data_IF_790372942439
#
_entry.id   IF_790372942439
#
_cell.length_a   1.000
_cell.length_b   1.000
_cell.length_c   1.000
_cell.angle_alpha   90.00
_cell.angle_beta   90.00
_cell.angle_gamma   90.00
#
_symmetry.space_group_name_H-M   'P 1'
#
loop_
_entity.id
_entity.type
_entity.pdbx_description
1 polymer ?
#
# COMPACT_ATOMS: atom_id res chain seq x y z
N UNK A 1 2.12 70.36 53.81
CA UNK A 1 3.55 69.70 53.79
C UNK A 1 3.02 69.18 52.24
N UNK A 2 3.48 69.33 51.64
CA UNK A 2 3.46 68.26 49.89
C UNK A 2 4.93 68.24 49.67
N UNK A 3 5.33 66.60 50.14
CA UNK A 3 6.57 66.47 49.40
C UNK A 3 6.82 65.66 47.93
N UNK A 4 6.99 66.22 47.19
CA UNK A 4 7.23 65.43 45.97
C UNK A 4 8.86 64.80 45.97
N UNK A 5 8.63 63.60 45.71
CA UNK A 5 9.26 62.52 45.44
C UNK A 5 9.22 62.02 43.84
N UNK A 6 10.51 62.13 43.05
CA UNK A 6 10.75 61.82 42.15
C UNK A 6 11.03 59.95 42.12
N UNK A 7 10.01 59.48 41.26
CA UNK A 7 10.24 58.19 40.85
C UNK A 7 11.27 57.73 40.00
N UNK A 8 12.68 56.94 40.20
CA UNK A 8 13.57 56.56 39.44
C UNK A 8 12.84 55.46 38.46
N UNK A 9 13.41 55.99 36.75
CA UNK A 9 13.14 55.17 35.95
C UNK A 9 13.77 53.57 35.49
N UNK A 10 12.83 52.59 36.01
CA UNK A 10 13.59 51.55 35.67
C UNK A 10 13.43 51.42 33.91
N UNK A 11 14.47 50.74 33.06
CA UNK A 11 14.34 50.59 31.54
C UNK A 11 13.74 49.21 31.53
N UNK A 12 12.29 48.92 31.21
CA UNK A 12 11.89 47.79 30.66
C UNK A 12 12.31 47.74 29.33
N UNK A 13 13.20 46.33 29.27
CA UNK A 13 13.44 45.29 28.06
C UNK A 13 12.32 44.87 27.92
N UNK A 14 11.56 45.27 26.41
CA UNK A 14 10.60 44.17 25.93
C UNK A 14 11.74 43.45 25.18
N UNK A 15 11.29 42.00 26.14
CA UNK A 15 11.22 40.86 24.98
C UNK A 15 10.55 40.81 24.08
N UNK A 16 10.51 40.94 23.09
CA UNK A 16 9.96 40.64 21.88
C UNK A 16 10.02 38.91 21.74
N UNK A 17 9.03 37.89 22.48
CA UNK A 17 9.14 36.49 22.27
C UNK A 17 8.02 36.54 20.92
N UNK A 18 8.67 36.34 19.67
CA UNK A 18 7.69 35.72 18.46
C UNK A 18 7.21 34.62 19.05
N UNK A 19 5.97 34.85 19.45
CA UNK A 19 4.86 33.53 19.20
C UNK A 19 5.10 33.33 18.23
N UNK A 20 5.47 31.99 17.64
CA UNK A 20 5.31 31.32 16.81
C UNK A 20 4.58 30.08 17.07
N UNK A 21 2.63 30.70 16.75
CA UNK A 21 1.80 30.29 17.00
C UNK A 21 1.82 28.85 15.32
N UNK A 22 1.52 27.64 15.90
CA UNK A 22 2.06 26.76 15.02
C UNK A 22 0.49 27.03 13.84
N UNK A 23 0.92 26.77 12.34
CA UNK A 23 -0.30 26.67 11.90
C UNK A 23 -1.89 26.24 12.07
N UNK A 24 -2.98 26.54 12.26
CA UNK A 24 -3.75 25.73 12.42
C UNK A 24 -4.21 24.52 11.61
N UNK A 25 -3.99 24.33 10.56
CA UNK A 25 -3.57 23.17 9.96
C UNK A 25 -2.99 22.08 10.68
N UNK A 26 -1.77 22.39 11.13
CA UNK A 26 -1.10 21.03 12.39
C UNK A 26 -2.06 20.38 13.65
N UNK A 27 -2.81 21.68 14.01
CA UNK A 27 -4.52 20.81 14.51
C UNK A 27 -4.97 20.08 14.16
N UNK A 28 -5.16 18.85 14.36
CA UNK A 28 -6.09 17.29 14.20
C UNK A 28 -7.38 17.68 15.20
N UNK A 29 -8.39 18.26 14.21
CA UNK A 29 -9.80 18.70 14.53
C UNK A 29 -10.60 19.50 14.49
N UNK A 30 -10.35 20.07 13.69
CA UNK A 30 -12.17 20.98 12.75
C UNK A 30 -11.99 21.09 11.24
N UNK A 31 -13.07 20.23 10.26
CA UNK A 31 -13.06 20.73 8.95
C UNK A 31 -13.21 22.34 9.02
N UNK A 32 -12.94 22.46 7.82
CA UNK A 32 -12.58 24.53 7.33
C UNK A 32 -14.15 24.61 7.13
N UNK A 33 -14.60 25.51 7.90
CA UNK A 33 -16.13 26.50 7.11
C UNK A 33 -15.71 26.46 6.36
N UNK A 34 -16.48 26.41 4.99
CA UNK A 34 -16.49 27.13 3.58
C UNK A 34 -16.84 28.74 4.17
N UNK A 35 -16.14 29.41 3.92
CA UNK A 35 -16.90 30.93 3.86
C UNK A 35 -16.88 30.90 2.40
N UNK A 36 -18.20 31.24 1.65
CA UNK A 36 -18.58 31.65 0.37
C UNK A 36 -18.27 33.28 0.44
N UNK A 37 -17.04 33.66 0.12
CA UNK A 37 -16.82 34.81 -0.55
C UNK A 37 -16.79 35.19 -2.07
N UNK A 38 -18.39 36.39 -2.32
CA UNK A 38 -18.92 36.29 -3.64
C UNK A 38 -17.88 36.91 -4.70
N UNK A 39 -18.13 36.25 -5.89
CA UNK A 39 -17.05 36.66 -6.94
C UNK A 39 -17.55 38.25 -7.12
N UNK A 40 -16.26 38.70 -7.31
CA UNK A 40 -15.75 39.80 -8.51
C UNK A 40 -14.50 39.30 -9.53
N UNK A 41 -15.06 39.83 -10.60
CA UNK A 41 -13.89 39.75 -11.73
C UNK A 41 -14.15 41.37 -12.85
N UNK A 42 -13.05 41.24 -13.39
CA UNK A 42 -11.62 41.66 -12.94
C UNK A 42 -11.52 43.25 -13.43
N UNK A 43 -10.40 43.60 -12.61
CA UNK A 43 -9.18 44.74 -13.49
C UNK A 43 -8.14 44.14 -14.15
N UNK A 44 -7.78 44.17 -15.70
CA UNK A 44 -6.96 43.77 -16.41
C UNK A 44 -5.21 44.39 -16.00
N UNK A 45 -4.96 43.60 -15.79
CA UNK A 45 -3.68 43.87 -16.17
C UNK A 45 -2.82 42.96 -17.53
N UNK A 46 -2.13 43.53 -18.41
CA UNK A 46 -1.66 42.92 -19.34
C UNK A 46 -0.16 42.69 -19.09
N UNK A 47 0.38 41.25 -19.77
CA UNK A 47 1.12 40.34 -19.75
C UNK A 47 2.15 41.32 -20.39
N UNK A 48 3.13 41.44 -19.68
CA UNK A 48 4.51 41.35 -20.36
C UNK A 48 5.34 40.58 -20.93
N UNK A 49 5.77 40.38 -21.84
CA UNK A 49 6.71 39.26 -22.93
C UNK A 49 7.70 39.14 -22.51
N UNK A 50 8.03 38.21 -22.36
CA UNK A 50 9.22 37.25 -21.83
C UNK A 50 9.85 36.62 -22.89
N UNK A 51 10.41 36.90 -24.00
CA UNK A 51 11.30 36.78 -24.67
C UNK A 51 12.51 35.18 -24.39
N UNK A 52 12.18 34.22 -24.17
CA UNK A 52 13.48 33.00 -24.03
C UNK A 52 13.90 32.71 -25.37
N UNK A 53 14.90 32.94 -25.37
CA UNK A 53 15.99 32.49 -26.54
C UNK A 53 16.38 31.66 -26.72
N UNK A 54 15.90 30.41 -27.79
CA UNK A 54 16.37 28.81 -27.60
C UNK A 54 17.50 28.89 -28.80
N UNK A 55 18.75 29.00 -27.77
CA UNK A 55 19.91 28.57 -29.08
C UNK A 55 19.53 26.82 -29.13
N UNK A 56 19.29 26.41 -30.40
CA UNK A 56 20.32 25.31 -30.52
C UNK A 56 20.37 24.99 -32.14
N UNK A 57 21.56 24.98 -32.26
CA UNK A 57 21.82 25.20 -33.78
C UNK A 57 22.28 23.35 -33.87
N UNK A 58 21.28 23.31 -35.63
CA UNK A 58 21.87 22.26 -36.34
C UNK A 58 20.40 21.99 -37.54
N UNK A 59 20.94 22.02 -39.22
CA UNK A 59 20.78 21.35 -39.99
C UNK A 59 19.78 20.57 -40.17
N UNK A 60 18.58 20.04 -40.42
CA UNK A 60 17.93 19.07 -40.00
C UNK A 60 18.12 17.64 -40.92
N UNK A 61 19.35 18.34 -41.73
CA UNK A 61 19.72 16.98 -42.72
C UNK A 61 21.38 16.50 -41.70
N UNK A 62 21.83 16.97 -40.81
CA UNK A 62 22.94 16.31 -39.63
C UNK A 62 22.12 15.88 -38.70
N UNK A 63 21.09 16.04 -38.32
CA UNK A 63 20.20 15.63 -36.80
C UNK A 63 19.41 14.40 -37.49
N UNK A 64 19.08 14.31 -38.92
CA UNK A 64 19.15 12.78 -39.39
C UNK A 64 20.04 11.52 -39.63
N UNK A 65 21.31 12.09 -39.81
CA UNK A 65 22.89 11.15 -40.34
C UNK A 65 22.45 10.97 -38.23
N UNK A 66 22.60 11.88 -37.53
CA UNK A 66 22.91 10.96 -36.31
C UNK A 66 22.18 10.07 -35.72
N UNK A 67 20.47 10.33 -35.81
CA UNK A 67 19.58 9.67 -35.85
C UNK A 67 19.55 8.41 -36.53
N UNK A 68 20.07 8.00 -37.24
CA UNK A 68 20.22 7.05 -38.50
C UNK A 68 21.20 5.81 -37.92
N UNK A 69 22.85 7.06 -37.55
CA UNK A 69 23.72 6.29 -36.88
C UNK A 69 23.20 5.82 -35.56
N UNK A 70 22.63 6.49 -34.43
CA UNK A 70 21.84 5.58 -33.73
C UNK A 70 21.34 4.75 -33.66
N UNK A 71 20.60 4.33 -34.39
CA UNK A 71 19.38 3.36 -34.66
C UNK A 71 20.01 2.20 -35.41
N UNK A 72 21.44 2.44 -36.29
CA UNK A 72 22.00 1.21 -37.06
C UNK A 72 23.30 0.63 -35.51
N UNK A 73 23.52 1.90 -34.79
CA UNK A 73 24.25 1.07 -33.77
C UNK A 73 23.25 0.08 -32.52
N UNK A 74 22.11 0.68 -32.27
CA UNK A 74 21.04 0.15 -31.32
C UNK A 74 20.76 -1.37 -31.79
N UNK A 75 20.99 -1.77 -33.44
CA UNK A 75 20.51 -2.46 -34.18
C UNK A 75 21.07 -3.80 -34.22
N UNK A 76 23.27 -3.40 -34.17
CA UNK A 76 24.03 -4.22 -34.42
C UNK A 76 24.61 -4.49 -32.86
N UNK A 77 24.23 -3.81 -32.12
CA UNK A 77 24.27 -4.16 -30.37
C UNK A 77 22.92 -5.35 -29.94
N UNK A 78 21.65 -5.11 -30.84
CA UNK A 78 21.08 -6.10 -30.63
C UNK A 78 21.14 -7.95 -30.92
N UNK A 79 21.68 -7.46 -31.87
CA UNK A 79 22.09 -8.96 -32.77
C UNK A 79 23.05 -9.16 -32.92
N UNK A 80 24.31 -8.53 -31.67
CA UNK A 80 25.19 -9.11 -30.94
C UNK A 80 24.84 -9.76 -30.07
N UNK A 81 23.99 -9.11 -29.43
CA UNK A 81 23.48 -9.65 -27.98
C UNK A 81 23.08 -11.09 -28.12
N UNK A 82 21.63 -11.32 -29.24
CA UNK A 82 20.77 -12.39 -29.77
C UNK A 82 21.77 -13.74 -30.35
N UNK A 83 22.74 -13.36 -30.87
CA UNK A 83 24.18 -13.91 -31.45
C UNK A 83 25.11 -14.56 -30.63
N UNK A 84 24.72 -14.24 -29.04
CA UNK A 84 25.63 -14.38 -28.22
C UNK A 84 25.18 -15.00 -27.04
N UNK A 85 23.44 -14.90 -27.31
CA UNK A 85 22.88 -15.78 -26.37
C UNK A 85 22.60 -17.56 -27.28
N UNK A 86 22.90 -17.53 -28.60
CA UNK A 86 22.65 -18.81 -29.35
C UNK A 86 23.86 -19.50 -29.40
N UNK A 87 25.12 -18.90 -28.61
CA UNK A 87 26.53 -19.63 -28.94
C UNK A 87 26.73 -20.41 -27.64
N UNK A 88 26.27 -19.59 -26.18
CA UNK A 88 25.88 -20.09 -24.91
C UNK A 88 25.20 -21.17 -24.56
N UNK A 89 24.21 -21.57 -25.98
CA UNK A 89 23.13 -22.78 -25.17
C UNK A 89 23.91 -23.89 -26.15
N UNK A 90 24.97 -23.79 -26.97
CA UNK A 90 25.70 -25.22 -27.40
C UNK A 90 26.56 -25.36 -26.76
N UNK A 91 26.73 -25.75 -25.46
CA UNK A 91 28.42 -25.70 -24.84
C UNK A 91 27.53 -26.22 -23.33
N UNK A 92 26.11 -27.23 -23.21
CA UNK A 92 26.61 -28.15 -22.53
C UNK A 92 25.99 -29.03 -22.85
N UNK A 93 26.79 -30.40 -23.29
CA UNK A 93 26.43 -31.31 -23.48
C UNK A 93 28.14 -32.09 -23.31
N UNK A 94 28.47 -32.98 -22.34
CA UNK A 94 29.64 -33.44 -22.41
C UNK A 94 29.90 -33.56 -21.39
N UNK A 95 29.67 -34.04 -19.95
CA UNK A 95 30.18 -35.33 -19.06
C UNK A 95 29.94 -36.30 -18.51
N UNK A 96 30.00 -36.93 -18.93
CA UNK A 96 29.94 -38.52 -18.23
C UNK A 96 30.66 -38.70 -16.93
N UNK A 97 29.78 -39.65 -15.79
CA UNK A 97 30.41 -39.71 -14.24
C UNK A 97 30.55 -41.09 -14.14
N UNK A 98 31.18 -41.86 -14.30
CA UNK A 98 31.21 -43.17 -13.81
C UNK A 98 30.99 -43.45 -12.74
N UNK A 99 30.26 -44.78 -12.51
CA UNK A 99 29.86 -45.71 -11.28
C UNK A 99 31.38 -46.49 -10.64
N UNK A 100 30.77 -46.17 -9.25
CA UNK A 100 31.85 -47.24 -8.96
C UNK A 100 31.40 -48.67 -8.28
N UNK A 101 31.70 -49.68 -8.55
CA UNK A 101 31.32 -51.06 -8.45
C UNK A 101 31.46 -52.05 -6.83
N UNK A 102 30.67 -52.13 -6.31
CA UNK A 102 30.56 -52.98 -5.58
C UNK A 102 30.68 -54.58 -5.71
N UNK A 103 30.75 -55.86 -5.69
CA UNK A 103 30.84 -56.78 -5.50
C UNK A 103 30.02 -58.11 -3.73
N UNK A 104 29.23 -58.13 -3.93
CA UNK A 104 28.72 -59.83 -4.47
C UNK A 104 29.07 -60.59 -2.72
N UNK A 105 28.09 -60.42 -2.79
CA UNK A 105 27.73 -62.34 -1.36
C UNK A 105 26.70 -62.95 -1.27
N UNK A 106 26.19 -63.60 -2.14
CA UNK A 106 25.53 -65.33 -2.06
C UNK A 106 24.50 -65.28 -1.11
N UNK A 107 23.19 -65.73 -1.01
CA UNK A 107 22.50 -67.19 -0.75
C UNK A 107 21.41 -67.52 -1.27
N UNK A 108 21.44 -68.63 -2.15
CA UNK A 108 19.97 -69.27 -2.58
C UNK A 108 19.26 -69.57 -1.50
N UNK A 109 18.15 -70.32 -1.40
CA UNK A 109 17.39 -71.05 -2.28
C UNK A 109 15.96 -70.71 -2.43
N UNK A 110 14.80 -71.43 -3.17
CA UNK A 110 13.63 -71.06 -3.71
C UNK A 110 12.47 -72.13 -3.34
N UNK A 111 11.26 -71.73 -4.04
CA UNK A 111 10.20 -72.04 -3.85
C UNK A 111 9.14 -71.48 -3.50
N UNK A 112 7.31 -70.70 -3.98
CA UNK A 112 6.93 -72.20 -4.59
C UNK A 112 6.22 -70.92 -6.26
N UNK A 113 5.72 -71.88 -7.31
CA UNK A 113 4.44 -71.04 -7.61
C UNK A 113 3.34 -71.45 -7.24
N UNK A 114 2.31 -70.78 -7.88
CA UNK A 114 0.87 -70.78 -7.56
C UNK A 114 0.10 -69.83 -8.08
N UNK A 115 -1.04 -70.52 -8.65
CA UNK A 115 -1.33 -69.98 -10.02
C UNK A 115 -2.09 -68.53 -10.02
N UNK A 116 -2.31 -67.72 -11.12
CA UNK A 116 -3.16 -66.49 -11.30
C UNK A 116 -4.68 -66.48 -11.11
N UNK A 117 -5.44 -66.23 -10.22
CA UNK A 117 -6.66 -66.47 -10.42
C UNK A 117 -7.06 -64.90 -11.53
N UNK A 118 -8.07 -65.21 -12.30
CA UNK A 118 -8.62 -64.00 -12.56
C UNK A 118 -9.49 -63.46 -12.02
N UNK A 119 -9.91 -62.26 -12.00
CA UNK A 119 -11.19 -61.52 -11.12
C UNK A 119 -11.81 -61.06 -12.40
N UNK A 120 -12.99 -61.90 -11.76
CA UNK A 120 -14.58 -61.84 -12.43
C UNK A 120 -14.87 -60.91 -12.71
N UNK A 121 -15.74 -60.32 -14.32
CA UNK A 121 -16.03 -59.32 -14.16
C UNK A 121 -17.62 -58.93 -13.27
N UNK A 122 -17.87 -57.74 -12.16
CA UNK A 122 -18.69 -57.91 -11.57
C UNK A 122 -19.47 -56.36 -12.36
N UNK A 123 -20.51 -56.75 -12.59
CA UNK A 123 -21.49 -55.10 -13.31
C UNK A 123 -21.91 -54.68 -12.28
N UNK A 124 -21.20 -53.26 -12.20
CA UNK A 124 -22.14 -52.45 -10.95
C UNK A 124 -23.11 -51.53 -12.27
N UNK A 125 -24.28 -52.16 -11.21
CA UNK A 125 -25.48 -51.17 -11.69
C UNK A 125 -25.42 -49.72 -11.10
N UNK A 126 -25.91 -48.67 -11.97
CA UNK A 126 -26.17 -47.64 -11.92
C UNK A 126 -26.43 -46.94 -10.61
N UNK A 127 -26.31 -46.05 -9.69
CA UNK A 127 -26.95 -45.63 -8.68
C UNK A 127 -28.68 -44.83 -9.21
N UNK A 128 -29.11 -44.74 -8.56
CA UNK A 128 -30.66 -43.75 -8.88
C UNK A 128 -29.86 -42.52 -8.38
N UNK A 129 -30.65 -41.84 -9.69
CA UNK A 129 -30.11 -39.97 -9.20
C UNK A 129 -31.06 -39.92 -8.66
N UNK A 130 -30.73 -38.69 -7.25
CA UNK A 130 -31.83 -38.67 -6.11
C UNK A 130 -32.04 -36.74 -7.24
N UNK A 131 -33.03 -36.20 -6.46
CA UNK A 131 -33.13 -34.97 -7.03
C UNK A 131 -32.44 -34.07 -6.46
N UNK A 132 -31.35 -33.16 -7.52
CA UNK A 132 -30.73 -32.35 -6.62
C UNK A 132 -31.48 -30.79 -6.40
N UNK A 133 -31.91 -30.56 -5.57
CA UNK A 133 -32.15 -29.90 -4.67
C UNK A 133 -31.71 -28.50 -4.88
N UNK A 134 -32.29 -27.17 -5.42
CA UNK A 134 -31.01 -26.23 -6.07
C UNK A 134 -30.28 -25.33 -4.71
N UNK A 135 -28.85 -25.73 -5.08
CA UNK A 135 -28.11 -25.55 -3.58
C UNK A 135 -27.45 -23.92 -3.99
N UNK A 136 -28.95 -23.52 -3.04
CA UNK A 136 -29.11 -21.75 -2.85
C UNK A 136 -27.89 -21.42 -2.24
N UNK A 137 -26.68 -20.21 -2.82
CA UNK A 137 -25.76 -19.74 -2.13
C UNK A 137 -25.79 -19.11 -1.40
N UNK A 138 -25.31 -19.63 -0.30
CA UNK A 138 -25.45 -18.57 1.14
C UNK A 138 -24.45 -17.65 0.98
N UNK A 139 -24.73 -16.64 0.77
CA UNK A 139 -24.23 -15.09 0.70
C UNK A 139 -23.08 -15.23 2.57
N UNK A 140 -22.27 -15.50 2.15
CA UNK A 140 -21.10 -15.64 3.56
C UNK A 140 -21.10 -14.15 3.89
N UNK A 141 -21.93 -13.79 5.24
CA UNK A 141 -22.57 -12.63 6.14
C UNK A 141 -21.06 -11.93 6.14
N UNK A 142 -20.89 -10.65 5.92
CA UNK A 142 -19.53 -10.18 6.03
C UNK A 142 -19.70 -9.68 7.69
N UNK A 143 -18.83 -10.01 8.41
CA UNK A 143 -18.31 -10.02 10.26
C UNK A 143 -17.50 -8.46 10.15
N UNK A 144 -18.07 -7.57 10.38
CA UNK A 144 -17.52 -6.48 10.42
C UNK A 144 -16.98 -6.07 12.05
N UNK A 145 -15.42 -5.49 12.03
CA UNK A 145 -15.25 -5.09 13.77
C UNK A 145 -15.68 -4.09 14.28
N UNK A 146 -15.94 -4.40 15.75
CA UNK A 146 -16.55 -3.72 16.49
C UNK A 146 -15.74 -2.20 16.51
N UNK A 147 -16.81 -0.99 16.48
CA UNK A 147 -16.47 0.26 16.55
C UNK A 147 -15.74 1.08 17.42
N UNK A 148 -16.16 -0.01 18.83
CA UNK A 148 -15.60 0.49 20.04
C UNK A 148 -13.87 -0.01 20.54
N UNK A 149 -13.25 -0.78 19.39
CA UNK A 149 -11.81 -1.19 19.60
C UNK A 149 -11.00 -0.06 19.82
N UNK A 150 -10.15 0.04 20.94
CA UNK A 150 -8.78 0.47 21.18
C UNK A 150 -7.78 0.29 20.29
N UNK A 151 -6.82 1.25 19.92
CA UNK A 151 -5.45 0.67 19.68
C UNK A 151 -4.72 -0.12 21.08
N UNK A 152 -3.85 -0.59 20.14
CA UNK A 152 -2.30 -1.01 21.42
C UNK A 152 -1.75 -0.18 21.71
N UNK A 153 -1.01 -0.74 22.52
CA UNK A 153 -0.17 0.69 23.10
C UNK A 153 1.16 1.17 22.34
N UNK A 154 0.63 2.33 22.24
CA UNK A 154 2.10 3.71 20.96
C UNK A 154 2.57 4.25 22.36
N UNK A 155 4.29 3.76 22.68
CA UNK A 155 5.15 4.62 23.69
C UNK A 155 5.04 5.73 23.85
N UNK A 156 5.11 6.03 22.32
CA UNK A 156 6.16 7.21 22.09
C UNK A 156 4.84 8.74 21.27
N UNK A 157 3.97 7.88 21.11
CA UNK A 157 2.70 8.59 20.49
C UNK A 157 2.90 9.48 19.44
N UNK A 158 2.96 8.46 18.29
CA UNK A 158 3.84 8.95 16.84
C UNK A 158 2.17 8.85 15.99
N UNK A 159 1.46 8.06 16.51
CA UNK A 159 0.52 7.01 15.96
C UNK A 159 1.03 6.01 15.12
N UNK A 160 2.03 5.33 15.79
CA UNK A 160 2.15 3.84 15.13
C UNK A 160 2.23 2.85 16.36
N UNK A 161 1.47 1.92 16.80
CA UNK A 161 2.01 1.06 17.61
C UNK A 161 2.96 0.73 18.01
N UNK A 162 3.35 0.02 19.12
CA UNK A 162 4.36 -0.44 19.57
C UNK A 162 4.68 -1.60 18.57
N UNK A 163 3.45 -2.41 18.15
CA UNK A 163 3.71 -3.74 17.20
C UNK A 163 3.91 -3.01 15.72
N UNK A 164 3.41 -2.16 15.36
CA UNK A 164 3.47 -1.58 13.75
C UNK A 164 5.13 -1.25 13.97
N UNK A 165 5.79 -0.57 14.56
CA UNK A 165 6.59 -0.38 14.47
C UNK A 165 7.70 -1.65 14.40
N UNK A 166 7.46 -2.26 15.56
CA UNK A 166 7.92 -3.42 15.03
C UNK A 166 8.32 -4.31 13.74
N UNK A 167 7.12 -4.42 12.68
CA UNK A 167 6.84 -4.41 11.90
C UNK A 167 8.32 -3.48 10.81
N UNK A 168 7.67 -2.18 10.98
CA UNK A 168 8.66 -1.19 10.14
C UNK A 168 10.03 -1.10 10.46
N UNK A 169 10.33 -1.81 11.36
CA UNK A 169 11.61 -1.78 11.71
C UNK A 169 12.00 -0.25 12.61
N UNK A 170 10.90 0.47 13.45
CA UNK A 170 11.08 1.66 14.00
C UNK A 170 11.33 1.37 15.51
N UNK A 171 11.94 2.34 16.46
CA UNK A 171 12.05 2.85 17.51
C UNK A 171 11.07 2.95 18.64
N UNK A 172 10.32 1.81 19.49
CA UNK A 172 9.01 2.54 20.43
C UNK A 172 9.55 3.17 21.03
N UNK A 173 10.69 3.83 21.23
CA UNK A 173 10.79 5.14 22.46
C UNK A 173 10.93 6.21 21.77
N UNK A 174 10.74 6.35 20.44
CA UNK A 174 11.24 7.63 19.79
C UNK A 174 10.42 7.96 18.71
N UNK A 175 9.79 8.98 18.78
CA UNK A 175 8.47 9.50 17.57
C UNK A 175 8.87 9.65 16.21
N UNK A 176 10.69 9.57 16.21
CA UNK A 176 11.01 9.91 14.75
C UNK A 176 12.34 9.00 14.54
N UNK A 177 12.57 8.21 14.21
CA UNK A 177 13.15 7.00 13.92
C UNK A 177 14.63 7.35 13.55
N UNK A 178 14.56 8.22 12.48
CA UNK A 178 15.46 8.35 11.19
C UNK A 178 15.71 9.83 11.65
N UNK A 179 15.25 10.98 12.21
CA UNK A 179 15.72 11.89 12.72
C UNK A 179 15.98 12.99 11.77
N UNK A 180 14.63 13.13 10.62
CA UNK A 180 14.36 13.54 9.92
C UNK A 180 13.11 15.00 9.97
N UNK A 181 13.02 14.83 11.15
CA UNK A 181 11.91 15.56 11.57
C UNK A 181 10.57 15.23 11.19
N UNK A 182 10.43 13.93 10.18
CA UNK A 182 9.30 13.41 10.55
C UNK A 182 8.43 12.04 11.25
N UNK A 183 7.25 12.39 11.88
CA UNK A 183 6.87 10.97 12.80
C UNK A 183 6.43 10.16 11.99
N UNK A 184 6.80 8.60 12.26
CA UNK A 184 7.50 7.40 11.71
C UNK A 184 6.26 7.20 11.56
N UNK A 185 5.06 7.04 12.50
CA UNK A 185 2.96 6.78 12.26
C UNK A 185 2.50 8.03 11.45
N UNK A 186 3.25 9.16 11.09
CA UNK A 186 2.86 10.05 9.40
C UNK A 186 3.65 9.94 8.83
N UNK A 187 4.37 9.00 8.53
CA UNK A 187 5.49 8.61 7.15
C UNK A 187 4.51 7.26 6.41
N UNK A 188 4.62 6.17 7.54
CA UNK A 188 3.86 5.10 7.56
C UNK A 188 2.48 5.72 6.34
N UNK A 189 1.40 6.44 6.98
CA UNK A 189 0.25 6.66 6.69
C UNK A 189 0.98 7.25 5.57
N UNK A 190 1.77 8.11 5.20
CA UNK A 190 1.71 9.06 3.89
C UNK A 190 2.29 8.28 2.83
N UNK A 191 2.56 7.00 3.05
CA UNK A 191 3.45 5.90 2.63
C UNK A 191 5.07 6.49 1.97
N UNK A 192 5.67 7.00 2.93
CA UNK A 192 6.91 7.35 3.31
C UNK A 192 7.85 5.86 4.37
N UNK A 193 9.31 6.34 4.13
CA UNK A 193 9.71 5.03 4.45
C UNK A 193 10.37 5.79 6.11
N UNK A 194 9.73 5.49 7.44
CA UNK A 194 10.06 5.73 8.64
C UNK A 194 11.70 5.66 9.11
N UNK A 195 12.20 4.95 8.37
CA UNK A 195 13.91 4.45 8.32
C UNK A 195 14.72 5.35 7.82
N UNK A 196 14.09 6.34 6.81
CA UNK A 196 15.05 6.88 5.58
C UNK A 196 15.11 8.12 5.13
N UNK A 197 16.08 8.76 5.71
CA UNK A 197 15.80 9.94 6.31
C UNK A 197 15.49 10.60 4.17
N UNK A 198 14.04 12.05 4.87
CA UNK A 198 13.28 11.98 3.43
C UNK A 198 14.25 12.77 2.36
N UNK A 199 13.89 12.33 0.91
CA UNK A 199 12.78 11.82 0.72
C UNK A 199 12.76 10.23 0.44
N UNK A 200 12.28 9.39 0.69
CA UNK A 200 11.88 8.10 0.47
C UNK A 200 10.64 7.51 0.49
N UNK A 201 10.32 6.47 -0.27
CA UNK A 201 8.92 6.04 -0.30
C UNK A 201 8.91 4.75 -0.14
N UNK A 202 8.05 4.39 0.90
CA UNK A 202 8.10 3.44 1.34
C UNK A 202 7.84 2.02 0.66
N UNK A 203 7.28 2.23 -0.88
CA UNK A 203 7.75 0.88 -1.44
C UNK A 203 9.10 0.33 -2.05
N UNK A 204 9.53 1.70 -1.96
CA UNK A 204 11.52 1.60 -2.03
C UNK A 204 12.36 0.97 -1.33
N UNK A 205 11.73 0.64 -0.20
CA UNK A 205 12.29 0.58 1.13
C UNK A 205 12.40 -1.23 1.30
N UNK A 206 11.43 -1.62 0.42
CA UNK A 206 11.47 -3.23 0.75
C UNK A 206 10.61 -3.38 2.39
N UNK A 207 10.18 -2.56 3.30
CA UNK A 207 9.34 -2.36 4.32
C UNK A 207 7.62 -3.16 4.14
N UNK A 208 7.47 -2.75 2.41
CA UNK A 208 6.15 -3.10 2.00
C UNK A 208 6.09 -3.68 0.19
N UNK A 209 4.89 -4.79 0.35
CA UNK A 209 4.71 -5.32 -0.79
C UNK A 209 3.98 -4.45 -1.46
N UNK A 210 3.92 -4.64 -3.07
CA UNK A 210 2.70 -4.10 -3.69
C UNK A 210 1.54 -5.91 -4.35
N UNK A 211 1.03 -5.84 -4.07
CA UNK A 211 -0.60 -7.04 -4.61
C UNK A 211 -1.23 -6.47 -5.70
N UNK A 212 -1.15 -7.15 -6.43
CA UNK A 212 -2.33 -6.69 -7.88
C UNK A 212 -3.14 -7.93 -7.89
N UNK A 213 -4.27 -7.72 -7.88
CA UNK A 213 -5.33 -8.82 -7.61
C UNK A 213 -5.23 -9.58 -9.19
N UNK A 214 -5.21 -10.77 -9.59
CA UNK A 214 -5.38 -11.14 -11.16
C UNK A 214 -6.54 -11.02 -11.93
N UNK A 215 -7.96 -11.30 -11.30
CA UNK A 215 -9.09 -10.62 -11.82
C UNK A 215 -9.39 -9.62 -11.84
N UNK A 216 -9.75 -8.78 -10.24
CA UNK A 216 -10.15 -7.30 -10.43
C UNK A 216 -9.36 -6.31 -10.52
N UNK A 217 -8.12 -6.70 -10.96
CA UNK A 217 -7.39 -5.87 -11.22
C UNK A 217 -6.61 -4.76 -10.22
N UNK A 218 -7.28 -4.49 -8.80
CA UNK A 218 -6.70 -3.50 -7.92
C UNK A 218 -5.20 -3.71 -7.55
N UNK A 219 -4.41 -2.84 -7.08
CA UNK A 219 -3.63 -2.68 -6.43
C UNK A 219 -3.36 -1.79 -4.66
N UNK A 220 -3.03 -2.91 -3.79
CA UNK A 220 -2.89 -2.51 -2.72
C UNK A 220 -1.37 -2.86 -2.26
N UNK A 221 -0.79 -1.67 -1.53
CA UNK A 221 0.53 -1.99 -0.72
C UNK A 221 0.22 -2.89 0.76
N UNK A 222 0.71 -4.30 1.54
CA UNK A 222 0.59 -4.64 2.49
C UNK A 222 1.89 -4.63 2.88
N UNK A 223 2.19 -4.88 4.22
CA UNK A 223 3.30 -5.27 4.73
C UNK A 223 4.23 -5.96 4.18
N UNK A 224 5.75 -6.20 4.17
CA UNK A 224 6.12 -7.21 3.57
C UNK A 224 6.57 -8.88 4.24
N UNK A 225 6.33 -8.38 5.93
CA UNK A 225 6.28 -9.29 6.43
C UNK A 225 4.99 -10.40 6.73
N UNK A 226 3.72 -9.94 6.25
CA UNK A 226 2.37 -10.06 5.97
C UNK A 226 2.50 -11.13 4.99
N UNK A 227 1.53 -11.77 4.59
CA UNK A 227 0.98 -12.94 3.78
C UNK A 227 -0.16 -12.62 3.38
N UNK A 228 -0.24 -12.46 1.89
CA UNK A 228 -1.58 -12.51 1.07
C UNK A 228 -2.03 -13.92 0.27
N UNK A 229 -3.34 -13.92 0.33
CA UNK A 229 -3.99 -15.03 0.34
C UNK A 229 -5.35 -15.12 0.12
N UNK A 230 -5.41 -15.40 -1.14
CA UNK A 230 -6.92 -15.25 -2.30
C UNK A 230 -7.72 -16.49 -1.14
N UNK A 231 -8.65 -16.63 -0.87
CA UNK A 231 -9.79 -17.06 -0.40
C UNK A 231 -10.75 -17.99 -0.93
N UNK A 232 -11.13 -17.79 -2.47
CA UNK A 232 -11.39 -18.25 -3.58
C UNK A 232 -10.95 -18.53 -4.79
N UNK A 233 -10.97 -19.38 -5.32
CA UNK A 233 -10.33 -19.44 -7.05
C UNK A 233 -10.41 -18.50 -7.57
N UNK A 234 -11.60 -17.32 -7.39
CA UNK A 234 -11.33 -15.95 -8.43
C UNK A 234 -11.23 -14.73 -7.59
N UNK A 235 -10.22 -14.92 -6.50
CA UNK A 235 -9.59 -13.88 -5.47
C UNK A 235 -10.67 -12.81 -5.78
N UNK A 236 -12.30 -13.34 -5.22
CA UNK A 236 -12.99 -12.13 -5.13
C UNK A 236 -12.48 -11.93 -3.67
N UNK A 237 -12.31 -12.61 -2.75
CA UNK A 237 -11.97 -11.99 -1.32
C UNK A 237 -10.17 -12.83 -1.70
N UNK A 238 -9.45 -11.47 -0.74
CA UNK A 238 -7.90 -11.94 -0.54
C UNK A 238 -7.54 -11.25 0.85
N UNK A 239 -7.24 -12.47 1.67
CA UNK A 239 -6.92 -12.25 3.54
C UNK A 239 -5.06 -11.81 3.15
N UNK A 240 -4.90 -10.60 3.95
CA UNK A 240 -3.29 -10.35 4.26
C UNK A 240 -3.03 -10.74 6.01
N UNK A 241 -2.47 -11.37 5.83
CA UNK A 241 -2.03 -11.82 7.36
C UNK A 241 -1.11 -11.46 8.29
N UNK A 242 -1.21 -11.22 9.79
CA UNK A 242 -0.16 -11.09 10.14
C UNK A 242 0.42 -12.57 10.61
N UNK A 243 1.80 -12.52 11.47
CA UNK A 243 2.33 -13.82 12.00
C UNK A 243 1.13 -14.17 13.17
N UNK A 244 0.45 -12.63 13.73
CA UNK A 244 -0.55 -12.99 15.38
C UNK A 244 -1.85 -13.31 15.20
N UNK A 245 -2.16 -13.14 13.49
CA UNK A 245 -3.48 -13.69 13.03
C UNK A 245 -4.55 -12.73 13.44
N UNK A 246 -4.11 -11.36 13.21
CA UNK A 246 -4.97 -10.23 12.64
C UNK A 246 -4.68 -10.27 11.10
N UNK A 247 -5.58 -10.08 10.89
CA UNK A 247 -5.68 -9.66 9.35
C UNK A 247 -6.49 -8.79 8.48
N UNK A 248 -6.32 -8.46 7.59
CA UNK A 248 -6.90 -7.54 6.24
C UNK A 248 -7.83 -7.97 5.55
N UNK A 249 -8.73 -8.31 5.32
CA UNK A 249 -9.47 -8.51 4.62
C UNK A 249 -10.17 -7.51 3.10
N UNK A 250 -9.62 -7.83 1.65
CA UNK A 250 -9.84 -6.76 0.50
C UNK A 250 -11.21 -7.52 -0.03
N UNK A 251 -12.50 -7.71 -0.41
CA UNK A 251 -13.91 -8.14 -0.76
C UNK A 251 -13.74 -7.37 -1.79
N UNK A 252 -14.12 -8.07 -3.53
CA UNK A 252 -14.78 -7.34 -4.32
C UNK A 252 -16.11 -7.52 -4.37
N UNK A 253 -17.07 -6.41 -4.82
CA UNK A 253 -18.39 -7.35 -5.22
C UNK A 253 -18.93 -6.24 -6.48
N UNK A 254 -19.65 -6.91 -7.41
CA UNK A 254 -20.08 -6.58 -8.35
C UNK A 254 -21.23 -5.32 -7.93
N UNK A 255 -21.07 -3.99 -8.91
CA UNK A 255 -21.86 -3.30 -9.01
C UNK A 255 -22.34 -2.82 -10.30
N UNK A 256 -23.44 -2.69 -10.21
CA UNK A 256 -24.29 -2.24 -11.50
C UNK A 256 -23.82 -0.86 -12.41
N UNK A 257 -23.70 -0.66 -13.53
CA UNK A 257 -23.69 0.50 -14.51
C UNK A 257 -24.39 1.59 -13.56
N UNK A 258 -23.61 2.63 -13.43
CA UNK A 258 -24.77 4.06 -12.65
C UNK A 258 -25.56 3.73 -11.29
N UNK A 259 -25.03 2.30 -10.84
CA UNK A 259 -26.25 2.39 -9.33
C UNK A 259 -25.05 2.94 -8.51
N UNK A 260 -25.82 3.96 -7.42
CA UNK A 260 -25.27 4.89 -6.80
C UNK A 260 -24.54 4.09 -5.68
N UNK A 261 -24.01 4.51 -5.31
CA UNK A 261 -23.29 3.84 -3.81
C UNK A 261 -23.97 3.87 -2.54
N UNK A 262 -24.96 4.47 -2.62
CA UNK A 262 -25.56 4.38 -0.96
C UNK A 262 -26.87 3.55 -0.71
N UNK A 263 -27.22 3.16 -2.56
CA UNK A 263 -28.07 2.01 -2.90
C UNK A 263 -27.66 0.89 -2.62
N UNK A 264 -26.42 1.08 -3.50
CA UNK A 264 -25.55 -0.36 -3.49
C UNK A 264 -24.65 -0.63 -1.98
N UNK A 265 -24.77 0.41 -1.27
CA UNK A 265 -24.11 -0.13 0.33
C UNK A 265 -25.65 -0.80 1.05
N UNK A 266 -26.97 0.14 1.15
CA UNK A 266 -27.87 -0.61 1.98
C UNK A 266 -28.58 -1.96 1.21
N UNK A 267 -27.85 -2.22 -0.22
CA UNK A 267 -28.12 -3.60 -0.17
C UNK A 267 -27.13 -5.09 -0.03
N UNK A 268 -26.01 -4.47 -0.14
CA UNK A 268 -24.77 -5.85 -0.24
C UNK A 268 -24.15 -5.32 1.14
N UNK A 269 -24.05 -4.44 2.46
CA UNK A 269 -24.01 -4.21 3.42
C UNK A 269 -24.99 -4.59 4.57
N UNK A 270 -24.72 -5.51 5.33
CA UNK A 270 -25.58 -5.46 6.51
C UNK A 270 -24.48 -5.35 7.93
N UNK A 271 -25.48 -4.36 8.84
CA UNK A 271 -25.03 -4.18 10.07
C UNK A 271 -24.04 -3.15 10.11
N UNK A 272 -24.06 -2.29 9.05
CA UNK A 272 -23.17 -0.71 9.46
C UNK A 272 -23.99 0.03 9.11
N UNK A 273 -23.75 1.31 9.62
CA UNK A 273 -24.51 2.57 9.18
C UNK A 273 -23.66 3.58 8.54
N UNK A 274 -24.12 3.90 7.17
CA UNK A 274 -23.81 5.09 6.36
C UNK A 274 -23.21 6.34 6.76
N UNK A 275 -23.78 6.67 7.99
CA UNK A 275 -23.64 7.98 8.73
C UNK A 275 -22.26 7.80 9.75
N UNK A 276 -22.05 6.37 9.77
CA UNK A 276 -20.36 6.25 10.30
C UNK A 276 -19.67 6.30 9.03
N UNK A 277 -19.84 6.78 8.24
CA UNK A 277 -18.27 6.94 6.76
C UNK A 277 -18.12 8.24 6.64
N UNK A 278 -17.10 8.65 6.39
CA UNK A 278 -16.51 9.91 5.80
C UNK A 278 -15.96 9.42 4.78
N UNK A 279 -16.54 10.80 3.70
CA UNK A 279 -15.26 10.80 2.35
C UNK A 279 -14.13 10.75 2.50
N UNK A 280 -12.87 10.18 1.56
CA UNK A 280 -11.92 10.85 1.74
C UNK A 280 -11.45 10.61 0.63
N UNK A 281 -9.78 11.15 0.32
CA UNK A 281 -9.14 11.05 -0.64
C UNK A 281 -7.58 10.16 -0.13
N UNK A 282 -7.73 8.94 -1.07
CA UNK A 282 -6.12 8.68 -0.82
C UNK A 282 -4.98 8.94 -1.37
N UNK A 283 -3.78 8.82 -1.40
CA UNK A 283 -2.15 9.22 -1.45
C UNK A 283 -2.57 9.25 -3.04
N UNK A 284 -3.04 8.71 -3.67
CA UNK A 284 -3.16 8.16 -5.28
C UNK A 284 -4.22 9.17 -5.81
N UNK A 285 -5.11 9.70 -5.45
CA UNK A 285 -6.05 10.50 -5.56
C UNK A 285 -7.61 10.06 -5.96
N UNK A 286 -7.31 8.65 -5.41
CA UNK A 286 -8.72 7.49 -5.34
C UNK A 286 -9.18 8.05 -4.92
N UNK A 287 -11.06 8.25 -4.71
CA UNK A 287 -12.10 8.76 -3.82
C UNK A 287 -12.79 7.50 -3.40
N UNK A 288 -12.85 7.44 -1.86
CA UNK A 288 -13.67 6.20 -0.76
C UNK A 288 -14.14 6.49 0.07
N UNK A 289 -14.65 5.80 0.69
CA UNK A 289 -15.43 6.45 1.77
C UNK A 289 -14.84 5.22 2.87
N UNK A 290 -14.34 6.02 4.22
CA UNK A 290 -13.58 5.33 5.56
C UNK A 290 -14.46 5.24 6.28
N UNK A 291 -14.82 4.22 7.41
CA UNK A 291 -15.60 4.05 8.47
C UNK A 291 -14.70 5.07 9.81
N UNK A 292 -15.18 5.87 10.25
CA UNK A 292 -14.65 6.62 11.31
C UNK A 292 -13.62 6.18 12.21
N UNK A 293 -13.90 4.96 12.73
CA UNK A 293 -12.39 4.59 13.68
C UNK A 293 -10.98 3.73 12.28
N UNK A 294 -11.18 4.37 11.14
CA UNK A 294 -10.56 3.66 10.35
C UNK A 294 -10.07 1.92 9.90
N UNK A 295 -11.06 1.23 10.30
CA UNK A 295 -10.81 -0.35 10.27
C UNK A 295 -11.98 -0.60 9.48
N UNK A 296 -12.59 -0.01 8.22
CA UNK A 296 -13.31 -0.41 7.10
C UNK A 296 -13.06 0.76 6.10
N UNK A 297 -12.85 0.29 4.97
CA UNK A 297 -12.97 1.50 4.25
C UNK A 297 -13.29 1.01 2.47
N UNK A 298 -14.20 1.76 1.95
CA UNK A 298 -15.09 1.38 0.72
C UNK A 298 -14.41 2.08 -0.48
N UNK A 299 -13.96 1.48 -1.77
CA UNK A 299 -13.39 2.04 -2.94
C UNK A 299 -14.70 1.56 -3.73
N UNK A 300 -14.84 2.58 -4.66
CA UNK A 300 -16.03 2.88 -5.66
C UNK A 300 -15.64 2.63 -7.20
N UNK A 301 -14.99 1.77 -7.35
CA UNK A 301 -15.22 1.44 -8.83
C UNK A 301 -16.09 1.52 -9.91
N UNK A 302 -16.00 1.46 -11.66
CA UNK A 302 -16.93 1.40 -12.59
C UNK A 302 -17.81 0.44 -12.60
N UNK A 303 -17.31 -0.96 -12.18
CA UNK A 303 -18.36 -1.90 -12.15
C UNK A 303 -18.20 -2.83 -10.33
N UNK A 304 -17.38 -2.37 -9.98
CA UNK A 304 -17.16 -3.27 -8.61
C UNK A 304 -16.99 -1.84 -7.25
N UNK A 305 -17.34 -2.51 -6.15
CA UNK A 305 -16.87 -1.88 -4.86
C UNK A 305 -16.20 -2.67 -4.26
N UNK A 306 -14.93 -2.19 -4.17
CA UNK A 306 -13.94 -2.73 -2.68
C UNK A 306 -14.12 -2.90 -1.64
N UNK A 307 -14.11 -3.32 -0.94
CA UNK A 307 -14.53 -3.97 0.76
C UNK A 307 -13.01 -3.82 1.37
N UNK A 308 -12.50 -3.33 2.20
CA UNK A 308 -11.58 -3.57 3.00
C UNK A 308 -11.36 -3.42 4.58
N UNK A 309 -11.41 -4.31 5.32
CA UNK A 309 -11.87 -4.09 6.62
C UNK A 309 -11.05 -5.35 7.35
N UNK A 310 -10.60 -4.68 8.57
CA UNK A 310 -10.09 -5.60 9.52
C UNK A 310 -10.22 -6.44 10.25
N UNK A 311 -9.60 -7.44 10.74
CA UNK A 311 -10.56 -8.52 11.76
C UNK A 311 -9.27 -8.91 12.62
N UNK A 312 -9.38 -9.11 14.20
CA UNK A 312 -9.11 -9.75 15.35
C UNK A 312 -8.77 -11.26 14.78
N UNK A 313 -7.89 -11.58 15.57
CA UNK A 313 -8.26 -13.13 16.06
C UNK A 313 -9.02 -13.32 17.30
N UNK A 314 -10.30 -14.04 17.54
CA UNK A 314 -10.93 -14.60 18.33
C UNK A 314 -11.86 -12.82 19.06
N UNK A 315 -11.55 -12.90 20.27
CA UNK A 315 -12.36 -11.84 21.17
C UNK A 315 -10.78 -10.61 21.80
N UNK A 316 -9.92 -10.52 20.96
CA UNK A 316 -8.73 -9.50 21.27
C UNK A 316 -9.82 -8.26 21.61
N UNK A 317 -9.31 -7.72 22.61
CA UNK A 317 -9.87 -6.39 22.75
C UNK A 317 -9.03 -5.13 22.75
N UNK A 318 -7.89 -5.29 21.67
CA UNK A 318 -7.63 -3.70 21.22
C UNK A 318 -6.52 -3.99 20.07
N UNK A 319 -6.57 -3.35 18.56
CA UNK A 319 -6.15 -2.97 17.71
C UNK A 319 -4.35 -2.73 17.66
N UNK A 320 -3.51 -4.10 17.21
CA UNK A 320 -2.28 -3.56 17.25
C UNK A 320 -2.29 -3.14 15.63
N UNK A 321 -2.57 -3.22 14.30
CA UNK A 321 -2.37 -2.76 13.04
C UNK A 321 -3.48 -1.69 12.65
N UNK A 322 -3.78 -0.73 13.39
CA UNK A 322 -4.62 0.18 12.50
C UNK A 322 -3.73 0.96 11.51
N UNK A 323 -2.83 1.52 11.88
CA UNK A 323 -1.86 1.97 10.45
C UNK A 323 -1.27 1.31 9.45
N UNK A 324 -1.58 -0.03 9.68
CA UNK A 324 -1.53 -0.89 8.02
C UNK A 324 -2.58 -1.10 7.96
N UNK A 325 -3.95 -0.80 8.06
CA UNK A 325 -4.93 -0.61 7.70
C UNK A 325 -5.36 0.83 6.87
N UNK A 326 -4.45 1.47 7.68
CA UNK A 326 -4.94 2.97 7.05
C UNK A 326 -3.82 3.35 5.87
N UNK A 327 -2.39 2.36 6.18
CA UNK A 327 -1.17 2.42 4.52
C UNK A 327 -2.01 1.57 3.91
N UNK A 328 -2.89 0.53 3.90
CA UNK A 328 -3.48 -0.44 2.66
C UNK A 328 -3.90 0.42 2.18
N UNK A 329 -5.37 0.87 3.06
CA UNK A 329 -6.26 2.00 2.87
C UNK A 329 -5.86 3.33 1.64
N UNK A 330 -4.82 3.74 2.39
CA UNK A 330 -3.83 4.81 1.51
C UNK A 330 -3.22 4.55 -0.05
N UNK A 331 -2.53 3.00 -0.07
CA UNK A 331 -1.89 2.66 -1.14
C UNK A 331 -2.96 2.26 -2.35
N UNK A 332 -4.37 1.83 -1.92
CA UNK A 332 -5.33 1.23 -2.43
C UNK A 332 -6.00 1.60 -3.98
N UNK A 333 -5.67 1.59 -5.10
CA UNK A 333 -6.06 1.72 -6.13
C UNK A 333 -6.82 0.87 -6.94
N UNK A 334 -8.27 0.37 -7.16
CA UNK A 334 -9.19 0.12 -8.38
C UNK A 334 -8.65 -0.29 -9.49
N UNK A 335 -7.88 -0.45 -10.03
CA UNK A 335 -6.90 -0.57 -11.00
C UNK A 335 -5.63 -1.14 -11.16
N UNK A 336 -5.51 -1.83 -12.64
CA UNK A 336 -3.84 -2.03 -12.06
C UNK A 336 -3.07 -1.20 -13.31
N UNK A 337 -3.82 -0.49 -13.74
CA UNK A 337 -2.75 0.72 -14.09
C UNK A 337 -1.88 1.46 -13.21
N UNK A 338 -0.32 1.37 -12.90
CA UNK A 338 0.32 1.90 -12.33
C UNK A 338 0.37 3.47 -12.36
N UNK A 339 0.20 3.66 -11.15
CA UNK A 339 0.38 5.35 -10.64
C UNK A 339 1.51 5.57 -10.11
N UNK A 340 2.11 6.88 -10.14
CA UNK A 340 3.46 6.77 -9.24
C UNK A 340 2.71 8.00 -8.14
N UNK A 341 3.34 7.49 -7.29
CA UNK A 341 2.86 8.16 -5.46
C UNK A 341 3.71 9.43 -5.80
N UNK A 342 2.86 10.51 -5.41
CA UNK A 342 3.27 11.91 -4.81
C UNK A 342 4.42 11.94 -4.07
N UNK A 343 5.63 12.47 -4.50
CA UNK A 343 6.97 12.97 -3.48
C UNK A 343 6.78 13.73 -2.52
N UNK A 344 7.70 13.24 -1.47
CA UNK A 344 7.88 14.04 -0.20
C UNK A 344 7.87 15.22 -0.28
N UNK A 345 7.44 16.24 0.43
CA UNK A 345 7.88 17.59 0.63
C UNK A 345 8.66 18.10 1.72
N UNK A 346 10.13 18.13 1.55
CA UNK A 346 10.83 17.96 2.64
C UNK A 346 10.63 19.41 3.77
N UNK A 347 11.00 18.78 4.84
CA UNK A 347 11.21 20.31 6.50
C UNK A 347 12.15 21.13 5.51
N UNK A 348 11.93 22.42 5.79
CA UNK A 348 13.49 23.33 5.62
C UNK A 348 14.62 23.01 6.67
N UNK A 349 16.12 23.02 6.01
CA UNK A 349 16.82 22.45 7.55
C UNK A 349 16.71 23.25 8.35
N UNK A 350 16.44 22.80 9.69
CA UNK A 350 17.23 23.76 11.10
C UNK A 350 18.18 24.48 11.02
N UNK A 351 17.92 25.97 11.06
CA UNK A 351 19.20 26.89 11.08
C UNK A 351 20.41 26.95 11.91
N UNK A 352 21.26 26.36 11.36
CA UNK A 352 22.83 25.43 12.59
C UNK A 352 22.19 27.22 13.17
N UNK A 353 22.18 27.38 14.33
CA UNK A 353 22.82 27.90 15.59
C UNK A 353 24.20 28.25 15.70
N UNK A 354 24.59 29.29 15.02
CA UNK A 354 26.39 29.60 14.88
C UNK A 354 26.43 29.68 15.96
N UNK A 355 27.51 29.19 16.64
CA UNK A 355 28.20 29.07 18.24
C UNK A 355 27.93 30.37 18.85
N UNK A 356 27.11 30.70 19.45
CA UNK A 356 27.38 32.13 20.22
C UNK A 356 28.60 31.56 21.56
N UNK A 357 29.97 31.65 21.43
CA UNK A 357 30.80 31.46 21.90
C UNK A 357 30.78 32.81 22.99
#
# INVERSE_FOLDING_TARGET
MVWNRKKKTSKEEKMNAHISVIPEIFYGGKDPLIYHEQKKAPEKQKPKKVEIKKNLPTSKKKLLVVLITAFVVVVVTASLYYVRQMSLDSKKDGKIVERPSMKEETAKEPVKEEPKEEPEIVEEQPPAEEPVEPVEEKQTTIVFPSILLQDSPDIDIDSLTDEEEEIFGTDSGIWDSDKDGYYDGQEVFNLYNPKGFAPVKIIDSGLVKEYINPNWQYRVYYPAVWVASGVDSENNSVIFSSISGDFIEVRAYEKKPNENFTIWFSKNIEGQSFTDLALFNNRFKIDGYKRKDSLVAYFIGNNAVFVMFYQTPGNAADIPYRHVMQLMSQSFRPSAVFTDLPGQTMLPPVPETENAL
#
